data_IF_836848312537
#
_entry.id   IF_836848312537
#
_cell.length_a   1.000
_cell.length_b   1.000
_cell.length_c   1.000
_cell.angle_alpha   90.00
_cell.angle_beta   90.00
_cell.angle_gamma   90.00
#
_symmetry.space_group_name_H-M   'P 1'
#
loop_
_entity.id
_entity.type
_entity.pdbx_description
1 polymer ?
#
# COMPACT_ATOMS: atom_id res chain seq x y z
N UNK A 1 69.13 84.90 -15.28
CA UNK A 1 69.59 84.08 -15.11
C UNK A 1 68.81 83.11 -14.03
N UNK A 2 67.85 82.41 -14.62
CA UNK A 2 66.30 81.82 -14.21
C UNK A 2 66.47 80.32 -14.82
N UNK A 3 66.17 79.80 -14.15
CA UNK A 3 66.03 78.18 -13.98
C UNK A 3 64.56 77.81 -13.66
N UNK A 4 63.64 77.45 -14.61
CA UNK A 4 62.34 77.01 -14.21
C UNK A 4 62.53 75.27 -13.98
N UNK A 5 61.99 74.98 -13.31
CA UNK A 5 61.75 73.72 -12.88
C UNK A 5 60.37 73.46 -13.32
N UNK A 6 60.79 72.33 -14.14
CA UNK A 6 58.67 71.49 -14.79
C UNK A 6 58.36 70.38 -13.85
N UNK A 7 57.63 70.54 -13.08
CA UNK A 7 56.67 69.55 -12.51
C UNK A 7 55.80 68.73 -12.97
N UNK A 8 56.28 67.31 -13.27
CA UNK A 8 55.56 66.24 -13.88
C UNK A 8 54.38 65.56 -12.31
N UNK A 9 53.48 65.96 -13.05
CA UNK A 9 52.09 65.29 -12.53
C UNK A 9 51.81 63.57 -13.08
N UNK A 10 51.99 62.94 -11.76
CA UNK A 10 51.85 61.53 -12.25
C UNK A 10 50.11 61.29 -11.87
N UNK A 11 49.62 61.11 -12.88
CA UNK A 11 47.88 60.57 -12.44
C UNK A 11 48.21 58.65 -12.41
N UNK A 12 47.51 58.68 -10.98
CA UNK A 12 47.63 57.37 -10.44
C UNK A 12 46.00 56.90 -11.21
N UNK A 13 46.20 55.65 -11.78
CA UNK A 13 44.28 55.43 -12.01
C UNK A 13 44.43 54.11 -11.75
N UNK A 14 43.47 54.30 -10.63
CA UNK A 14 42.97 52.89 -9.54
C UNK A 14 42.27 51.93 -10.24
N UNK A 15 42.77 51.17 -10.61
CA UNK A 15 41.82 50.19 -11.31
C UNK A 15 40.60 48.96 -10.25
N UNK A 16 39.87 49.66 -9.86
CA UNK A 16 39.19 48.72 -9.08
C UNK A 16 38.55 47.45 -9.90
N UNK A 17 39.61 46.47 -9.53
CA UNK A 17 38.62 45.01 -10.24
C UNK A 17 37.94 44.46 -9.48
N UNK A 18 36.57 44.37 -9.62
CA UNK A 18 35.17 43.77 -8.57
C UNK A 18 35.42 42.31 -9.17
N UNK A 19 36.28 41.93 -7.82
CA UNK A 19 35.84 40.52 -7.77
C UNK A 19 34.50 40.14 -7.66
N UNK A 20 33.58 39.77 -8.82
CA UNK A 20 32.43 39.25 -8.91
C UNK A 20 32.23 37.48 -8.43
N UNK A 21 32.15 37.03 -6.68
CA UNK A 21 32.05 36.43 -6.56
C UNK A 21 30.92 35.14 -7.20
N UNK A 22 31.63 34.50 -8.14
CA UNK A 22 31.32 33.13 -8.51
C UNK A 22 30.44 32.63 -7.63
N UNK A 23 29.28 32.91 -6.70
CA UNK A 23 29.01 31.89 -6.13
C UNK A 23 28.84 30.12 -6.75
N UNK A 24 29.21 29.25 -6.43
CA UNK A 24 29.11 27.80 -6.93
C UNK A 24 27.58 27.46 -6.82
N UNK A 25 27.91 27.25 -8.82
CA UNK A 25 26.86 26.92 -8.76
C UNK A 25 26.24 25.23 -8.10
N UNK A 26 25.32 25.38 -6.88
CA UNK A 26 25.11 24.17 -6.11
C UNK A 26 24.78 22.65 -7.39
N UNK A 27 25.63 22.13 -7.45
CA UNK A 27 25.47 21.01 -8.26
C UNK A 27 23.94 20.31 -7.71
N UNK A 28 23.42 20.30 -8.62
CA UNK A 28 21.72 19.87 -8.13
C UNK A 28 22.02 18.45 -7.74
N UNK A 29 21.72 18.18 -6.54
CA UNK A 29 21.90 16.77 -5.92
C UNK A 29 20.34 15.80 -6.74
N UNK A 30 21.22 15.06 -7.24
CA UNK A 30 20.59 13.57 -7.46
C UNK A 30 20.59 12.62 -6.29
N UNK A 31 19.34 12.32 -6.63
CA UNK A 31 18.89 11.23 -5.29
C UNK A 31 17.58 9.70 -6.06
N UNK A 32 17.48 9.19 -5.74
CA UNK A 32 16.97 7.81 -6.29
C UNK A 32 16.40 6.63 -4.73
N UNK A 33 14.88 7.05 -4.41
CA UNK A 33 14.40 6.23 -3.57
C UNK A 33 13.81 4.25 -4.50
N UNK A 34 13.74 3.65 -4.02
CA UNK A 34 13.21 2.83 -3.90
C UNK A 34 11.79 2.07 -2.61
N UNK A 35 10.55 2.66 -3.54
CA UNK A 35 9.46 2.41 -2.97
C UNK A 35 8.66 0.70 -3.01
N UNK A 36 8.95 -0.19 -2.28
CA UNK A 36 8.56 -1.89 -2.30
C UNK A 36 7.64 -1.60 -1.96
N UNK A 37 6.40 -1.78 -2.34
CA UNK A 37 4.73 -1.79 -2.23
C UNK A 37 4.38 -3.31 -2.74
N UNK A 38 2.52 -2.72 -2.04
CA UNK A 38 1.93 -4.04 -2.10
C UNK A 38 1.09 -3.63 -3.72
N UNK A 39 0.59 -4.66 -4.71
CA UNK A 39 -0.32 -4.90 -5.72
C UNK A 39 -1.19 -3.71 -5.91
N UNK A 40 -1.97 -3.64 -5.63
CA UNK A 40 -3.11 -2.38 -5.48
C UNK A 40 -2.97 -1.21 -5.64
N UNK A 41 -1.52 -0.86 -5.08
CA UNK A 41 -1.21 0.75 -4.74
C UNK A 41 -0.54 1.21 -5.73
N UNK A 42 -0.40 0.71 -7.18
CA UNK A 42 0.02 1.07 -8.61
C UNK A 42 -0.15 2.26 -9.02
N UNK A 43 -1.74 2.72 -9.17
CA UNK A 43 -2.21 3.90 -9.16
C UNK A 43 -2.00 4.90 -8.37
N UNK A 44 -2.05 4.53 -6.95
CA UNK A 44 -1.93 6.10 -6.28
C UNK A 44 -0.45 5.91 -6.01
N UNK A 45 0.49 5.21 -5.86
CA UNK A 45 1.56 5.50 -6.14
C UNK A 45 2.81 6.28 -6.75
N UNK A 46 1.93 5.92 -8.28
CA UNK A 46 2.07 6.51 -9.14
C UNK A 46 1.80 8.32 -8.89
N UNK A 47 0.42 8.64 -8.92
CA UNK A 47 -0.28 9.63 -8.48
C UNK A 47 0.97 10.67 -7.73
N UNK A 48 0.74 9.85 -5.99
CA UNK A 48 1.69 10.43 -5.06
C UNK A 48 3.29 10.87 -5.52
N UNK A 49 4.09 9.74 -6.44
CA UNK A 49 5.51 10.48 -6.86
C UNK A 49 5.11 11.58 -7.33
N UNK A 50 4.51 11.59 -8.68
CA UNK A 50 4.41 12.69 -9.12
C UNK A 50 4.33 14.01 -8.77
N UNK A 51 3.05 14.21 -7.53
CA UNK A 51 3.20 15.27 -6.83
C UNK A 51 4.03 16.00 -6.00
N UNK A 52 4.35 14.67 -5.03
CA UNK A 52 6.02 14.60 -4.17
C UNK A 52 7.26 15.07 -4.60
N UNK A 53 7.68 14.41 -6.04
CA UNK A 53 9.14 14.18 -6.62
C UNK A 53 8.76 15.94 -6.97
N UNK A 54 7.84 16.86 -7.54
CA UNK A 54 7.58 18.55 -7.88
C UNK A 54 7.89 18.94 -6.75
N UNK A 55 7.33 18.42 -5.49
CA UNK A 55 6.94 19.43 -4.32
C UNK A 55 8.41 19.73 -3.26
N UNK A 56 8.86 17.92 -3.52
CA UNK A 56 10.13 18.10 -2.61
C UNK A 56 10.89 18.57 -3.59
N UNK A 57 11.21 18.66 -4.74
CA UNK A 57 12.44 19.92 -5.95
C UNK A 57 11.86 20.92 -5.78
N UNK A 58 11.14 21.72 -5.20
CA UNK A 58 10.81 22.95 -5.09
C UNK A 58 11.43 23.69 -4.04
N UNK A 59 11.29 22.69 -2.30
CA UNK A 59 11.26 22.78 -1.43
C UNK A 59 13.10 22.34 -1.02
N UNK A 60 13.49 21.04 -1.65
CA UNK A 60 14.59 20.59 -1.22
C UNK A 60 15.68 21.10 -2.47
N UNK A 61 15.60 21.66 -3.28
CA UNK A 61 16.37 21.86 -4.56
C UNK A 61 17.02 20.43 -5.00
N UNK A 62 16.43 19.34 -4.70
CA UNK A 62 16.90 17.86 -4.73
C UNK A 62 15.96 17.11 -6.17
N UNK A 63 16.67 16.67 -7.43
CA UNK A 63 16.26 15.36 -8.80
C UNK A 63 16.11 14.52 -7.87
N UNK A 64 14.91 14.20 -7.44
CA UNK A 64 14.66 12.77 -7.13
C UNK A 64 13.71 12.06 -8.09
N UNK A 65 14.14 10.96 -8.19
CA UNK A 65 13.79 9.75 -8.47
C UNK A 65 13.07 8.64 -7.80
N UNK A 66 11.46 8.27 -7.89
CA UNK A 66 11.35 7.42 -7.08
C UNK A 66 10.67 6.44 -8.12
N UNK A 67 11.79 4.94 -7.81
CA UNK A 67 11.57 3.76 -8.05
C UNK A 67 10.28 2.64 -7.31
N UNK A 68 9.32 2.26 -8.40
CA UNK A 68 8.32 1.44 -7.65
C UNK A 68 8.75 -0.13 -8.14
N UNK A 69 8.10 -0.96 -7.04
CA UNK A 69 8.24 -2.55 -7.21
C UNK A 69 7.11 -2.83 -6.34
N UNK A 70 5.94 -3.28 -7.28
CA UNK A 70 5.07 -4.07 -6.56
C UNK A 70 4.53 -5.85 -7.08
N UNK A 71 4.10 -5.77 -6.06
CA UNK A 71 3.89 -7.77 -5.85
C UNK A 71 3.12 -8.02 -5.06
N UNK A 72 2.96 -9.10 -4.04
CA UNK A 72 1.84 -9.47 -3.38
C UNK A 72 2.68 -9.19 -2.11
N UNK A 73 2.18 -9.05 -0.62
CA UNK A 73 2.83 -8.00 0.21
C UNK A 73 4.02 -8.83 0.60
N UNK A 74 3.49 -10.10 0.86
CA UNK A 74 4.40 -11.24 1.58
C UNK A 74 5.79 -11.61 0.82
N UNK A 75 5.17 -11.29 -0.49
CA UNK A 75 6.34 -11.65 -1.45
C UNK A 75 7.11 -10.02 -1.15
N UNK A 76 6.95 -9.40 -1.05
CA UNK A 76 7.71 -8.30 -1.78
C UNK A 76 9.07 -7.81 0.25
N UNK A 77 7.77 -8.60 1.19
CA UNK A 77 8.81 -8.11 2.42
C UNK A 77 10.02 -9.15 2.11
N UNK A 78 9.84 -10.09 1.50
CA UNK A 78 10.73 -11.59 1.56
C UNK A 78 11.63 -10.65 0.69
N UNK A 79 11.59 -10.30 -0.48
CA UNK A 79 12.58 -9.33 -1.26
C UNK A 79 13.41 -8.25 -0.68
N UNK A 80 12.69 -7.92 0.26
CA UNK A 80 13.56 -6.98 1.17
C UNK A 80 14.24 -7.85 2.04
N UNK A 81 13.95 -8.54 2.88
CA UNK A 81 14.38 -9.66 3.26
C UNK A 81 16.32 -10.05 2.73
N UNK A 82 15.74 -10.72 1.47
CA UNK A 82 16.85 -11.11 0.85
C UNK A 82 18.00 -10.53 0.04
N UNK A 83 17.65 -9.00 0.65
CA UNK A 83 18.54 -7.96 -0.20
C UNK A 83 18.13 -7.15 -0.87
N UNK A 84 17.24 -6.54 -1.40
CA UNK A 84 16.44 -5.62 -2.00
C UNK A 84 16.91 -4.22 -1.48
N UNK A 85 17.57 -3.64 -1.85
CA UNK A 85 17.52 -2.31 -0.98
C UNK A 85 16.47 -1.39 -1.53
N UNK A 86 15.55 -1.20 -0.68
CA UNK A 86 14.18 -0.49 -0.50
C UNK A 86 14.59 0.53 0.29
N UNK A 87 14.09 1.62 0.09
CA UNK A 87 14.41 3.14 1.18
C UNK A 87 13.18 2.62 1.88
N UNK A 88 12.00 2.74 1.58
CA UNK A 88 10.49 2.30 1.86
C UNK A 88 9.85 1.30 1.93
N UNK A 89 8.92 0.63 2.72
CA UNK A 89 8.32 -0.16 3.01
C UNK A 89 6.93 0.19 2.42
N UNK A 90 5.59 -0.16 1.62
CA UNK A 90 4.24 0.36 1.94
C UNK A 90 3.88 -0.90 1.49
N UNK A 91 3.45 -1.50 2.77
CA UNK A 91 3.04 -2.64 2.51
C UNK A 91 1.55 -2.93 2.89
N UNK A 92 0.77 -4.38 2.67
CA UNK A 92 -1.07 -4.33 2.80
C UNK A 92 -1.13 -4.43 4.40
N UNK A 93 -0.17 -4.71 5.45
CA UNK A 93 -0.49 -4.96 6.33
C UNK A 93 0.78 -4.93 7.63
N UNK A 94 0.85 -5.04 8.99
CA UNK A 94 1.90 -4.55 9.55
C UNK A 94 2.68 -5.86 9.75
N UNK A 95 2.24 -7.19 10.04
CA UNK A 95 3.60 -8.20 10.06
C UNK A 95 4.38 -8.63 9.11
N UNK A 96 4.45 -7.91 7.41
CA UNK A 96 4.84 -8.24 6.18
C UNK A 96 6.58 -6.95 6.46
N UNK A 97 6.19 -5.84 7.54
CA UNK A 97 7.06 -4.79 7.73
C UNK A 97 7.44 -5.40 9.21
N UNK A 98 6.97 -6.04 10.09
CA UNK A 98 7.42 -6.97 11.00
C UNK A 98 8.73 -7.82 10.80
N UNK A 99 8.33 -8.23 10.22
CA UNK A 99 9.32 -9.76 9.21
C UNK A 99 10.29 -8.45 9.05
N UNK A 100 10.44 -7.34 8.06
CA UNK A 100 11.80 -7.23 7.61
C UNK A 100 12.06 -6.24 9.02
N UNK A 101 11.95 -6.05 9.74
CA UNK A 101 12.07 -5.46 11.06
C UNK A 101 12.55 -6.69 12.17
N UNK A 102 12.25 -7.94 12.51
CA UNK A 102 12.83 -8.92 12.79
C UNK A 102 14.29 -9.34 12.15
N UNK A 103 14.61 -8.85 10.89
CA UNK A 103 15.74 -9.06 10.52
C UNK A 103 16.36 -7.93 10.88
N UNK A 104 16.40 -6.70 11.47
CA UNK A 104 16.85 -5.70 11.92
C UNK A 104 17.65 -4.76 10.72
N UNK A 105 16.65 -4.63 9.87
CA UNK A 105 16.53 -3.74 8.65
C UNK A 105 16.01 -2.24 9.01
N UNK A 106 14.91 -2.68 10.04
CA UNK A 106 14.50 -1.35 10.40
C UNK A 106 13.89 -1.80 12.10
N UNK A 107 13.46 -0.28 12.74
CA UNK A 107 13.38 -1.06 14.46
C UNK A 107 12.15 -1.35 14.72
N UNK A 108 11.90 -2.36 15.60
CA UNK A 108 10.88 -2.99 16.35
C UNK A 108 9.44 -1.82 16.39
N UNK A 109 9.69 -0.72 16.67
CA UNK A 109 8.89 0.33 16.97
C UNK A 109 8.56 0.98 15.63
N UNK A 110 8.61 0.64 14.69
CA UNK A 110 8.30 1.41 13.38
C UNK A 110 7.06 1.84 13.57
N UNK A 111 6.21 1.11 13.96
CA UNK A 111 4.75 1.55 13.78
C UNK A 111 4.46 2.85 14.75
N UNK A 112 4.94 3.24 15.76
CA UNK A 112 5.05 4.53 16.56
C UNK A 112 5.63 5.41 15.52
N UNK A 113 5.97 5.64 14.78
CA UNK A 113 6.89 6.92 13.91
C UNK A 113 6.54 7.59 12.71
N UNK A 114 5.13 7.23 12.83
CA UNK A 114 4.19 7.98 11.86
C UNK A 114 2.66 8.10 12.26
N UNK A 115 1.75 8.68 12.37
CA UNK A 115 0.26 9.03 12.70
C UNK A 115 -0.31 7.66 12.18
N UNK A 116 -1.66 7.52 13.53
CA UNK A 116 -2.52 6.16 13.26
C UNK A 116 -1.48 4.79 12.72
N UNK A 117 -0.91 4.79 13.34
CA UNK A 117 -0.09 3.48 13.60
C UNK A 117 0.85 3.15 12.27
N UNK A 118 1.06 4.29 11.60
CA UNK A 118 2.06 4.05 10.04
C UNK A 118 0.95 3.62 9.15
N UNK A 119 -0.06 4.14 9.44
CA UNK A 119 -1.07 3.93 8.19
C UNK A 119 -1.80 5.20 7.65
N UNK A 120 -1.14 6.05 6.14
CA UNK A 120 -1.16 6.90 5.44
C UNK A 120 -2.99 6.81 5.48
N UNK A 121 -3.88 5.67 5.13
CA UNK A 121 -5.15 5.39 4.58
C UNK A 121 -5.33 4.09 4.78
N UNK A 122 -6.81 4.06 4.80
CA UNK A 122 -7.46 2.65 4.84
C UNK A 122 -8.30 1.88 3.53
N UNK A 123 -8.58 0.81 4.31
CA UNK A 123 -9.74 0.07 2.69
C UNK A 123 -10.68 -0.99 3.93
N UNK A 124 -10.84 -1.49 2.68
CA UNK A 124 -11.93 -2.80 3.47
C UNK A 124 -11.99 -3.58 2.42
N UNK A 125 -12.60 -5.32 2.05
CA UNK A 125 -12.66 -6.13 1.58
C UNK A 125 -14.29 -5.90 0.91
N UNK A 126 -14.57 -5.87 -0.31
CA UNK A 126 -15.79 -6.22 -1.08
C UNK A 126 -15.25 -6.99 -2.04
N UNK A 127 -16.86 -7.71 -2.50
CA UNK A 127 -17.07 -8.53 -3.74
C UNK A 127 -17.47 -8.04 -4.72
N UNK A 128 -16.58 -8.36 -5.81
CA UNK A 128 -17.14 -8.22 -7.21
C UNK A 128 -17.51 -8.99 -8.04
N UNK A 129 -18.69 -8.62 -8.63
CA UNK A 129 -19.42 -9.24 -9.25
C UNK A 129 -19.35 -9.31 -10.44
N UNK A 130 -19.97 -10.12 -11.56
CA UNK A 130 -20.56 -9.50 -13.05
C UNK A 130 -21.47 -9.07 -13.07
N UNK A 131 -21.48 -8.12 -13.71
CA UNK A 131 -22.62 -7.31 -14.28
C UNK A 131 -24.04 -7.66 -13.41
N UNK A 132 -25.16 -7.25 -13.45
CA UNK A 132 -26.42 -7.67 -13.06
C UNK A 132 -26.93 -8.97 -11.90
N UNK A 133 -25.28 -9.38 -11.55
CA UNK A 133 -25.08 -10.52 -10.31
C UNK A 133 -25.85 -11.97 -10.47
N UNK A 134 -25.50 -12.47 -11.81
CA UNK A 134 -26.15 -13.19 -11.97
C UNK A 134 -26.08 -14.74 -10.65
N UNK A 135 -25.62 -14.59 -10.06
CA UNK A 135 -25.57 -15.71 -9.21
C UNK A 135 -26.32 -15.35 -7.81
N UNK A 136 -26.65 -14.00 -8.43
CA UNK A 136 -27.58 -13.19 -6.34
C UNK A 136 -26.37 -13.28 -5.25
N UNK A 137 -25.51 -12.91 -5.14
CA UNK A 137 -24.25 -13.06 -4.44
C UNK A 137 -25.13 -11.58 -3.42
N UNK A 138 -24.92 -11.67 -2.81
CA UNK A 138 -25.32 -11.00 -1.55
C UNK A 138 -24.44 -10.74 0.14
N UNK A 139 -24.41 -11.80 0.49
CA UNK A 139 -23.21 -11.85 1.67
C UNK A 139 -22.49 -13.08 1.62
N UNK A 140 -21.34 -13.28 2.56
CA UNK A 140 -20.80 -14.35 2.53
C UNK A 140 -21.00 -15.61 2.43
N UNK A 141 -22.13 -16.33 2.61
CA UNK A 141 -22.95 -17.77 2.78
C UNK A 141 -23.37 -17.57 1.33
N UNK A 142 -23.34 -16.95 0.30
CA UNK A 142 -23.39 -16.74 -1.08
C UNK A 142 -22.36 -17.48 -1.90
N UNK A 143 -21.46 -17.67 -0.86
CA UNK A 143 -19.80 -17.68 -1.77
C UNK A 143 -19.69 -19.38 -1.74
N UNK A 144 -20.33 -19.58 -0.71
CA UNK A 144 -20.15 -21.26 -0.75
C UNK A 144 -21.41 -22.42 -1.29
N UNK A 145 -22.32 -21.32 -2.14
CA UNK A 145 -23.19 -22.44 -2.56
C UNK A 145 -22.73 -22.84 -3.65
N UNK A 146 -23.28 -24.27 -4.55
CA UNK A 146 -23.05 -24.81 -5.70
C UNK A 146 -23.18 -24.15 -6.86
N UNK A 147 -21.88 -24.58 -7.21
CA UNK A 147 -21.69 -23.50 -8.89
C UNK A 147 -21.67 -22.33 -8.89
N UNK A 148 -20.90 -21.92 -7.42
CA UNK A 148 -20.38 -20.49 -7.51
C UNK A 148 -18.94 -20.31 -7.19
N UNK A 149 -18.25 -19.39 -8.09
CA UNK A 149 -16.76 -19.71 -8.01
C UNK A 149 -15.99 -18.17 -7.75
N UNK A 150 -14.43 -18.59 -6.33
CA UNK A 150 -14.10 -17.67 -5.83
C UNK A 150 -13.22 -17.43 -6.20
N UNK A 151 -12.94 -16.17 -6.46
CA UNK A 151 -11.67 -15.31 -7.09
C UNK A 151 -11.15 -14.98 -5.73
N UNK A 152 -9.87 -15.30 -5.11
CA UNK A 152 -8.82 -14.61 -4.13
C UNK A 152 -7.58 -14.92 -4.26
N UNK A 153 -6.45 -14.42 -4.17
CA UNK A 153 -5.15 -14.43 -3.95
C UNK A 153 -4.82 -15.62 -3.14
N UNK A 154 -3.49 -15.82 -3.32
CA UNK A 154 -2.80 -16.95 -1.95
C UNK A 154 -2.20 -16.54 -0.90
N UNK A 155 -3.00 -16.62 0.70
CA UNK A 155 -2.64 -15.69 1.46
C UNK A 155 -1.15 -16.10 1.73
N UNK A 156 -0.34 -16.74 1.27
CA UNK A 156 1.03 -17.10 1.83
C UNK A 156 1.96 -16.39 1.14
N UNK A 157 1.18 -15.80 0.39
CA UNK A 157 2.24 -14.37 -0.68
C UNK A 157 1.47 -13.34 -0.76
N UNK A 158 0.23 -12.81 -0.63
CA UNK A 158 -0.60 -11.82 -1.23
C UNK A 158 -1.26 -11.35 0.70
N UNK A 159 -0.72 -9.71 0.67
CA UNK A 159 -1.28 -9.15 2.23
C UNK A 159 -3.00 -9.26 2.14
N UNK A 160 -3.41 -9.19 0.45
CA UNK A 160 -5.01 -8.85 0.29
C UNK A 160 -5.52 -10.24 0.87
N UNK A 161 -4.86 -11.26 0.29
CA UNK A 161 -5.85 -12.83 0.81
C UNK A 161 -5.58 -13.09 2.10
N UNK A 162 -4.49 -12.76 2.71
CA UNK A 162 -5.12 -12.50 4.62
C UNK A 162 -5.65 -11.44 5.02
N UNK A 163 -6.17 -10.30 4.42
CA UNK A 163 -7.91 -9.34 4.70
C UNK A 163 -8.83 -10.29 4.73
N UNK A 164 -8.57 -11.04 3.12
CA UNK A 164 -9.78 -11.88 2.65
C UNK A 164 -10.55 -12.40 3.39
N UNK A 165 -9.25 -13.28 3.52
CA UNK A 165 -9.46 -14.55 4.76
C UNK A 165 -9.72 -14.39 6.33
N UNK A 166 -8.99 -13.46 6.77
CA UNK A 166 -9.94 -13.25 8.24
C UNK A 166 -11.49 -12.21 8.15
N UNK A 167 -11.39 -11.35 6.93
CA UNK A 167 -12.85 -11.12 6.68
C UNK A 167 -13.82 -12.24 6.92
N UNK A 168 -14.01 -13.34 6.15
CA UNK A 168 -14.50 -14.36 6.03
C UNK A 168 -14.32 -15.50 6.92
N UNK A 169 -13.66 -15.03 7.80
CA UNK A 169 -13.33 -16.19 9.44
C UNK A 169 -14.39 -15.12 10.28
N UNK A 170 -13.85 -13.74 10.47
CA UNK A 170 -15.13 -12.95 11.32
C UNK A 170 -16.08 -12.80 11.30
N UNK A 171 -16.46 -13.24 10.36
CA UNK A 171 -18.15 -13.31 9.46
C UNK A 171 -18.76 -14.58 9.70
N UNK A 172 -17.93 -15.86 9.64
CA UNK A 172 -18.47 -17.44 10.27
C UNK A 172 -18.58 -17.29 11.96
N UNK A 173 -17.44 -16.59 12.31
CA UNK A 173 -17.36 -16.09 13.62
C UNK A 173 -18.63 -15.53 14.49
N UNK A 174 -18.99 -14.63 14.01
CA UNK A 174 -20.22 -13.78 14.33
C UNK A 174 -21.55 -14.55 14.12
N UNK A 175 -21.80 -14.69 12.90
CA UNK A 175 -22.71 -15.88 12.65
C UNK A 175 -23.08 -16.94 13.61
N UNK A 176 -21.57 -17.82 13.73
CA UNK A 176 -21.96 -19.18 14.83
C UNK A 176 -21.62 -18.79 16.19
N UNK A 177 -21.89 -17.60 16.81
CA UNK A 177 -21.69 -17.23 18.45
C UNK A 177 -20.41 -17.80 18.44
N UNK A 178 -19.72 -17.24 18.04
CA UNK A 178 -17.83 -17.56 18.57
C UNK A 178 -17.29 -18.94 18.08
N UNK A 179 -18.07 -19.85 17.50
CA UNK A 179 -17.48 -21.17 17.53
C UNK A 179 -16.15 -21.42 16.23
N UNK A 180 -15.35 -21.15 16.72
CA UNK A 180 -13.88 -21.43 15.92
C UNK A 180 -13.95 -22.94 15.07
N UNK A 181 -14.25 -23.73 15.43
CA UNK A 181 -14.71 -24.30 14.69
C UNK A 181 -15.36 -24.72 13.34
N UNK A 182 -16.98 -23.87 13.60
CA UNK A 182 -17.60 -23.77 12.31
C UNK A 182 -16.94 -22.16 11.31
N UNK A 183 -15.98 -21.46 12.20
CA UNK A 183 -15.37 -20.40 11.22
C UNK A 183 -14.15 -21.38 10.20
N UNK A 184 -13.72 -22.50 10.96
CA UNK A 184 -12.89 -23.59 9.88
C UNK A 184 -13.65 -23.98 8.82
N UNK A 185 -14.43 -24.68 9.75
CA UNK A 185 -15.50 -25.25 8.40
C UNK A 185 -15.91 -24.71 7.37
N UNK A 186 -15.99 -23.08 7.55
CA UNK A 186 -16.69 -22.81 6.78
C UNK A 186 -15.40 -21.95 5.69
N UNK A 187 -14.38 -21.46 5.71
CA UNK A 187 -13.42 -20.92 5.26
C UNK A 187 -12.77 -22.41 4.78
N UNK A 188 -13.05 -23.54 5.02
CA UNK A 188 -12.59 -24.37 4.70
C UNK A 188 -13.26 -24.62 3.27
N UNK A 189 -14.44 -24.65 3.36
CA UNK A 189 -15.63 -24.84 2.21
C UNK A 189 -15.59 -23.35 1.51
N UNK A 190 -15.54 -21.94 1.81
CA UNK A 190 -15.09 -21.41 0.95
C UNK A 190 -13.37 -21.74 -0.21
N UNK A 191 -12.78 -21.83 0.15
CA UNK A 191 -11.27 -22.41 -0.24
C UNK A 191 -11.73 -23.81 -1.14
N UNK A 192 -12.61 -24.58 -1.29
CA UNK A 192 -13.33 -25.44 -2.28
C UNK A 192 -13.89 -24.72 -3.27
N UNK A 193 -14.57 -23.63 -3.01
CA UNK A 193 -14.77 -22.90 -4.46
C UNK A 193 -13.67 -22.05 -5.05
N UNK A 194 -12.39 -21.88 -4.68
CA UNK A 194 -11.39 -21.32 -5.32
C UNK A 194 -10.70 -22.33 -6.11
N UNK A 195 -10.83 -22.01 -7.70
CA UNK A 195 -10.16 -22.28 -8.24
C UNK A 195 -8.76 -22.45 -9.04
N UNK A 196 -7.88 -20.79 -8.86
CA UNK A 196 -6.74 -20.80 -8.92
C UNK A 196 -6.94 -19.83 -7.61
N UNK A 197 -5.15 -19.77 -6.98
CA UNK A 197 -4.94 -18.67 -6.29
C UNK A 197 -3.83 -17.92 -7.00
N UNK A 198 -4.11 -16.75 -7.07
CA UNK A 198 -2.89 -15.97 -7.91
C UNK A 198 -1.91 -15.51 -6.64
N UNK A 199 -0.40 -14.89 -7.15
CA UNK A 199 0.46 -14.65 -5.84
C UNK A 199 0.24 -13.53 -5.46
N UNK A 200 -1.12 -12.84 -5.75
CA UNK A 200 -1.14 -11.28 -5.38
C UNK A 200 -2.69 -10.84 -5.51
N UNK A 201 -2.86 -9.44 -5.26
CA UNK A 201 -4.35 -9.43 -5.30
C UNK A 201 -4.67 -8.86 -7.25
N UNK A 202 -3.67 -7.75 -7.97
CA UNK A 202 -3.60 -7.40 -9.17
C UNK A 202 -4.00 -8.38 -9.90
N UNK A 203 -3.17 -9.69 -9.97
CA UNK A 203 -3.24 -10.88 -10.51
C UNK A 203 -4.43 -12.23 -10.32
N UNK A 204 -5.06 -11.62 -9.26
CA UNK A 204 -7.12 -12.36 -8.66
C UNK A 204 -7.58 -11.42 -9.54
N UNK A 205 -7.24 -9.65 -9.72
CA UNK A 205 -8.25 -9.04 -10.47
C UNK A 205 -8.10 -9.25 -11.95
N UNK A 206 -6.95 -9.83 -12.32
CA UNK A 206 -6.64 -10.23 -13.66
C UNK A 206 -7.43 -11.14 -14.21
N UNK A 207 -7.36 -11.88 -13.26
CA UNK A 207 -7.69 -13.24 -13.33
C UNK A 207 -9.69 -13.19 -13.79
N UNK A 208 -10.01 -12.33 -12.94
CA UNK A 208 -11.48 -12.63 -12.43
C UNK A 208 -12.08 -11.50 -13.78
N UNK A 209 -11.25 -10.42 -13.68
CA UNK A 209 -12.26 -9.40 -14.88
C UNK A 209 -11.55 -9.61 -16.18
N UNK A 210 -9.96 -10.03 -16.87
CA UNK A 210 -9.38 -10.27 -17.53
C UNK A 210 -9.70 -11.28 -18.89
N UNK A 211 -9.15 -12.10 -17.93
CA UNK A 211 -9.55 -13.39 -18.07
C UNK A 211 -10.92 -14.16 -17.87
N UNK A 212 -11.78 -13.50 -17.52
CA UNK A 212 -13.59 -14.14 -17.25
C UNK A 212 -13.78 -15.10 -16.16
N UNK A 213 -12.72 -15.88 -15.09
CA UNK A 213 -12.53 -16.86 -14.54
C UNK A 213 -13.40 -16.61 -13.40
N UNK A 214 -14.22 -17.51 -12.64
CA UNK A 214 -15.11 -17.06 -11.59
C UNK A 214 -16.54 -16.10 -11.63
N UNK A 215 -16.77 -16.22 -10.57
CA UNK A 215 -18.29 -15.61 -10.55
C UNK A 215 -18.57 -14.22 -9.40
N UNK A 216 -17.33 -14.30 -8.55
CA UNK A 216 -16.90 -13.52 -7.65
C UNK A 216 -15.46 -13.53 -7.33
N UNK A 217 -15.54 -12.07 -7.27
CA UNK A 217 -13.59 -11.76 -6.56
C UNK A 217 -13.70 -11.06 -4.95
N UNK A 218 -13.13 -11.77 -4.02
CA UNK A 218 -12.47 -11.23 -3.00
C UNK A 218 -11.74 -10.03 -3.43
N UNK A 219 -11.89 -8.33 -3.40
CA UNK A 219 -11.40 -7.42 -3.98
C UNK A 219 -10.96 -6.39 -2.68
N UNK A 220 -9.93 -6.12 -2.78
CA UNK A 220 -9.69 -4.63 -2.14
C UNK A 220 -11.21 -3.56 -2.74
N UNK A 221 -11.29 -2.68 -1.58
CA UNK A 221 -12.38 -1.58 -2.43
C UNK A 221 -11.80 -0.71 -3.22
N UNK A 222 -10.47 -0.74 -3.27
CA UNK A 222 -10.02 0.37 -4.52
C UNK A 222 -9.74 -0.80 -5.31
N UNK A 223 -9.81 -1.75 -5.60
CA UNK A 223 -9.56 -2.56 -7.05
C UNK A 223 -10.58 -2.82 -7.53
N UNK A 224 -11.56 -2.78 -6.42
CA UNK A 224 -13.76 -3.26 -7.54
C UNK A 224 -13.59 -1.92 -7.48
N UNK A 225 -13.36 -0.46 -7.62
CA UNK A 225 -13.60 0.39 -7.70
C UNK A 225 -12.56 0.70 -9.05
N UNK A 226 -11.49 0.31 -9.61
CA UNK A 226 -10.83 0.12 -10.25
C UNK A 226 -11.50 -0.38 -11.62
N UNK A 227 -11.69 -1.97 -11.05
CA UNK A 227 -12.26 -2.77 -12.01
C UNK A 227 -13.69 -1.81 -12.31
N UNK A 228 -14.43 -1.30 -11.57
CA UNK A 228 -15.86 -0.71 -11.93
C UNK A 228 -16.02 0.72 -13.13
N UNK A 229 -15.11 1.14 -12.89
CA UNK A 229 -14.85 2.48 -13.14
C UNK A 229 -13.76 2.93 -14.44
N UNK A 230 -12.53 2.13 -14.56
CA UNK A 230 -11.35 1.69 -15.56
C UNK A 230 -11.40 0.80 -16.54
N UNK A 231 -11.86 -0.65 -16.01
CA UNK A 231 -11.85 -1.77 -16.68
C UNK A 231 -12.67 -2.14 -17.31
N UNK A 232 -13.63 -1.72 -17.11
CA UNK A 232 -15.48 -1.95 -17.67
C UNK A 232 -16.65 -1.87 -16.78
N UNK A 233 -16.67 -0.24 -16.61
CA UNK A 233 -18.01 0.39 -15.99
C UNK A 233 -19.19 -0.42 -16.25
N UNK A 234 -19.50 -0.76 -17.29
CA UNK A 234 -21.09 -1.76 -17.54
C UNK A 234 -20.63 -3.48 -17.52
N UNK A 235 -19.71 -3.81 -16.98
CA UNK A 235 -19.18 -5.36 -16.83
C UNK A 235 -18.99 -6.18 -15.28
N UNK A 236 -19.45 -4.85 -14.53
CA UNK A 236 -19.25 -5.54 -12.82
C UNK A 236 -20.23 -4.45 -12.44
N UNK A 237 -20.60 -5.14 -10.88
CA UNK A 237 -21.28 -4.86 -9.82
C UNK A 237 -20.05 -5.03 -8.66
N UNK A 238 -20.56 -3.88 -7.62
CA UNK A 238 -19.83 -4.13 -6.14
C UNK A 238 -20.83 -4.26 -5.13
N UNK A 239 -20.88 -5.61 -4.50
CA UNK A 239 -21.77 -6.06 -3.49
C UNK A 239 -20.81 -5.98 -2.36
N UNK A 240 -21.25 -5.23 -1.60
CA UNK A 240 -20.67 -4.75 -0.16
C UNK A 240 -21.36 -5.81 1.05
N UNK A 241 -20.56 -6.69 1.41
CA UNK A 241 -20.83 -7.69 2.40
C UNK A 241 -21.60 -7.14 3.75
N UNK A 242 -22.16 -7.77 4.68
CA UNK A 242 -22.92 -7.43 6.10
C UNK A 242 -22.06 -7.32 6.59
N UNK A 243 -20.41 -7.55 6.56
CA UNK A 243 -19.41 -7.66 8.07
C UNK A 243 -17.84 -7.38 7.15
N UNK A 244 -17.04 -6.78 6.99
CA UNK A 244 -15.69 -6.96 6.68
C UNK A 244 -15.06 -6.31 8.01
N UNK A 245 -13.80 -6.48 7.17
CA UNK A 245 -12.67 -6.22 8.09
C UNK A 245 -11.92 -4.78 7.74
N UNK A 246 -11.35 -3.57 8.80
CA UNK A 246 -10.60 -2.30 8.60
C UNK A 246 -9.04 -3.17 7.91
N UNK A 247 -8.97 -2.51 6.73
CA UNK A 247 -7.60 -3.30 6.36
C UNK A 247 -6.73 -1.46 6.80
N UNK A 248 -5.88 -1.60 7.01
CA UNK A 248 -4.93 -0.20 7.47
C UNK A 248 -3.09 -0.75 6.79
N UNK A 249 -3.32 -0.56 5.52
CA UNK A 249 -1.73 -0.69 5.01
C UNK A 249 -1.26 0.53 5.60
N UNK A 250 -0.10 0.02 6.13
CA UNK A 250 1.34 0.39 6.85
C UNK A 250 2.41 0.82 5.87
N UNK A 251 3.01 1.53 6.51
CA UNK A 251 4.54 2.35 5.62
C UNK A 251 5.50 2.18 6.58
N UNK A 252 6.69 2.32 6.43
CA UNK A 252 8.05 2.56 7.02
C UNK A 252 9.03 2.57 6.09
N UNK A 253 10.30 3.61 6.80
CA UNK A 253 11.63 3.81 6.35
C UNK A 253 12.51 2.09 6.28
N UNK A 254 12.58 1.66 5.93
CA UNK A 254 14.29 0.67 5.65
C UNK A 254 15.72 1.22 6.37
N UNK A 255 15.38 1.52 7.50
CA UNK A 255 17.04 2.47 8.58
C UNK A 255 18.13 2.11 7.82
N UNK A 256 18.38 0.77 8.01
CA UNK A 256 19.75 0.34 7.13
C UNK A 256 19.66 0.97 5.69
N UNK A 257 18.74 0.89 4.95
CA UNK A 257 19.42 1.50 3.35
C UNK A 257 19.29 2.56 2.98
N UNK A 258 18.45 3.28 3.66
CA UNK A 258 18.52 5.04 3.71
C UNK A 258 19.82 5.22 4.44
N UNK A 259 20.40 5.11 5.24
CA UNK A 259 21.71 5.07 6.21
C UNK A 259 22.77 4.96 5.22
N UNK A 260 22.94 3.44 4.62
CA UNK A 260 23.19 3.65 3.63
C UNK A 260 23.63 4.10 2.06
N UNK A 261 22.49 4.82 1.73
CA UNK A 261 22.29 5.33 0.41
C UNK A 261 22.34 6.78 1.04
N UNK A 262 22.10 7.46 2.07
CA UNK A 262 22.29 8.87 2.37
C UNK A 262 20.90 9.30 1.98
N UNK A 263 19.72 8.62 2.06
CA UNK A 263 18.52 9.01 1.33
C UNK A 263 17.36 9.49 2.69
N UNK A 264 17.63 9.27 3.80
CA UNK A 264 16.74 9.03 5.11
C UNK A 264 15.82 10.49 5.07
N UNK A 265 16.57 11.65 4.38
CA UNK A 265 15.46 13.33 4.68
C UNK A 265 14.89 12.68 3.49
N UNK A 266 14.83 12.63 2.50
CA UNK A 266 13.65 12.11 1.25
C UNK A 266 12.94 10.89 1.25
N UNK A 267 13.31 10.36 1.97
CA UNK A 267 12.90 8.96 2.54
C UNK A 267 11.54 9.51 3.47
N UNK A 268 12.06 9.78 4.40
CA UNK A 268 11.59 10.62 5.29
C UNK A 268 10.37 11.81 5.06
N UNK A 269 10.63 12.53 4.54
CA UNK A 269 9.84 13.81 3.75
C UNK A 269 8.79 12.89 2.43
N UNK A 270 8.99 11.58 1.67
CA UNK A 270 7.55 11.00 1.40
C UNK A 270 6.80 10.33 2.03
N UNK A 271 7.16 9.59 3.19
CA UNK A 271 6.35 9.11 4.04
C UNK A 271 5.45 10.28 4.51
N UNK A 272 5.78 11.33 5.11
CA UNK A 272 5.04 12.31 5.89
C UNK A 272 4.86 13.04 4.82
N UNK A 273 4.67 13.17 3.28
CA UNK A 273 3.84 13.55 2.64
C UNK A 273 2.44 12.99 2.43
N UNK A 274 2.46 11.82 2.60
CA UNK A 274 1.12 10.99 2.60
C UNK A 274 0.23 11.51 3.86
N UNK A 275 0.26 11.93 4.60
CA UNK A 275 -0.37 12.58 5.73
C UNK A 275 -0.94 14.19 5.52
N UNK A 276 -0.01 14.49 4.21
CA UNK A 276 -0.73 16.13 4.30
C UNK A 276 -2.19 16.22 3.38
N UNK A 277 -2.64 16.77 3.87
CA UNK A 277 -4.30 17.18 2.85
C UNK A 277 -3.90 16.85 1.38
N UNK A 278 -3.01 17.20 0.36
CA UNK A 278 -2.77 17.37 -0.98
C UNK A 278 -2.66 15.43 -1.46
N UNK A 279 -1.79 14.79 -0.65
CA UNK A 279 -1.70 13.87 -0.27
C UNK A 279 -3.25 12.84 -0.35
N UNK A 280 -3.66 13.04 0.67
CA UNK A 280 -5.11 12.76 1.22
C UNK A 280 -6.48 12.54 0.05
N UNK A 281 -5.89 13.86 -0.76
CA UNK A 281 -7.21 14.26 -1.49
C UNK A 281 -7.09 13.10 -2.81
N UNK A 282 -5.40 12.89 -2.94
CA UNK A 282 -5.38 11.82 -4.06
C UNK A 282 -5.18 10.05 -3.61
N UNK A 283 -5.33 9.96 -2.66
CA UNK A 283 -5.58 8.86 -2.04
C UNK A 283 -6.67 8.74 -2.18
N UNK A 284 -7.54 9.55 -1.88
CA UNK A 284 -9.26 9.25 -1.91
C UNK A 284 -9.77 9.13 -3.50
N UNK A 285 -9.18 9.66 -4.19
CA UNK A 285 -9.19 9.82 -5.95
C UNK A 285 -8.99 8.71 -6.14
N UNK A 286 -7.63 7.72 -5.17
CA UNK A 286 -7.40 6.20 -5.74
C UNK A 286 -8.03 5.26 -5.15
N UNK A 287 -9.32 5.90 -4.66
CA UNK A 287 -10.33 4.94 -3.94
C UNK A 287 -9.76 4.09 -2.36
N UNK A 288 -8.99 4.90 -1.84
CA UNK A 288 -8.67 4.66 -0.92
C UNK A 288 -9.11 5.36 0.32
N UNK A 289 -9.64 4.99 1.39
CA UNK A 289 -10.18 5.89 2.24
C UNK A 289 -8.98 6.83 3.25
N UNK A 290 -9.29 7.73 2.77
CA UNK A 290 -7.93 8.63 3.41
C UNK A 290 -8.54 9.11 5.29
N UNK A 291 -7.21 9.30 5.46
CA UNK A 291 -7.38 9.46 7.21
C UNK A 291 -7.48 10.96 7.94
N UNK A 292 -7.69 12.19 6.89
CA UNK A 292 -7.92 13.58 7.42
C UNK A 292 -9.27 13.69 7.10
N UNK A 293 -10.10 14.08 8.19
CA UNK A 293 -11.09 14.36 8.33
C UNK A 293 -12.01 15.16 7.07
N UNK A 294 -11.24 16.33 6.86
CA UNK A 294 -11.80 17.20 6.02
C UNK A 294 -11.70 16.39 4.45
N UNK A 295 -10.96 16.34 4.19
CA UNK A 295 -10.93 15.05 2.56
C UNK A 295 -11.70 13.89 3.30
N UNK A 296 -11.84 13.08 3.78
CA UNK A 296 -12.73 12.07 3.93
C UNK A 296 -14.52 12.34 4.11
N UNK A 297 -15.14 13.58 4.50
CA UNK A 297 -15.77 14.59 4.15
C UNK A 297 -16.88 14.39 3.15
N UNK A 298 -15.81 15.15 2.10
CA UNK A 298 -16.16 14.98 0.90
C UNK A 298 -15.95 13.73 0.10
N UNK A 299 -16.17 12.72 0.07
CA UNK A 299 -15.55 11.45 -0.31
C UNK A 299 -16.43 10.43 0.16
N UNK A 300 -17.37 11.19 1.66
CA UNK A 300 -18.08 9.82 2.21
C UNK A 300 -18.91 9.60 1.54
N UNK A 301 -19.68 9.97 0.54
CA UNK A 301 -20.98 9.46 -0.60
C UNK A 301 -20.15 8.30 -1.26
N UNK A 302 -18.86 8.15 -1.38
CA UNK A 302 -18.20 7.34 -2.67
C UNK A 302 -17.85 5.95 -1.63
N UNK A 303 -17.76 6.19 -0.23
CA UNK A 303 -17.13 4.90 0.11
C UNK A 303 -18.48 4.34 1.41
N UNK A 304 -19.05 3.07 0.53
CA UNK A 304 -19.94 2.67 1.13
C UNK A 304 -20.01 2.17 2.83
N UNK A 305 -20.91 1.89 3.73
CA UNK A 305 -20.86 2.07 5.10
C UNK A 305 -20.95 0.30 5.13
N UNK A 306 -19.75 -0.27 5.95
CA UNK A 306 -20.24 -1.82 6.28
C UNK A 306 -19.77 -1.47 7.48
N UNK A 307 -19.77 -3.05 8.06
CA UNK A 307 -19.92 -2.98 9.73
C UNK A 307 -18.11 -3.87 9.30
N UNK A 308 -17.37 -3.31 9.97
CA UNK A 308 -15.70 -3.40 10.26
C UNK A 308 -15.45 -4.35 11.49
N UNK A 309 -14.59 -5.31 11.39
CA UNK A 309 -14.12 -6.09 12.68
C UNK A 309 -12.22 -5.04 12.34
N UNK A 310 -11.50 -5.33 13.25
CA UNK A 310 -10.21 -4.74 13.27
C UNK A 310 -9.54 -6.04 13.63
N UNK A 311 -8.40 -6.11 13.11
CA UNK A 311 -7.23 -6.95 13.11
C UNK A 311 -6.89 -7.00 15.17
N UNK A 312 -6.96 -6.15 16.04
CA UNK A 312 -6.63 -6.24 16.99
C UNK A 312 -7.92 -6.17 17.89
N UNK A 313 -9.33 -6.72 17.31
CA UNK A 313 -10.32 -7.27 17.94
C UNK A 313 -10.02 -8.83 18.64
N UNK A 314 -10.41 -8.96 19.67
CA UNK A 314 -10.08 -10.21 20.49
C UNK A 314 -9.99 -11.53 19.72
N UNK A 315 -10.83 -11.81 18.67
CA UNK A 315 -11.12 -12.62 17.50
C UNK A 315 -9.71 -13.02 17.28
N UNK A 316 -8.54 -12.18 16.75
CA UNK A 316 -7.49 -12.48 16.14
C UNK A 316 -6.46 -11.75 16.67
N UNK A 317 -6.39 -10.72 17.71
CA UNK A 317 -5.70 -10.46 18.91
C UNK A 317 -4.36 -9.63 18.41
N UNK A 318 -4.49 -9.47 17.11
CA UNK A 318 -3.19 -8.65 16.13
C UNK A 318 -2.99 -9.24 15.10
N UNK A 319 -1.58 -9.03 14.38
CA UNK A 319 -1.46 -9.33 13.05
C UNK A 319 -0.32 -10.97 13.81
N UNK A 320 0.58 -10.41 14.69
CA UNK A 320 1.40 -11.30 15.01
C UNK A 320 0.47 -12.64 15.65
N UNK A 321 -0.35 -12.65 16.24
CA UNK A 321 -1.25 -13.69 16.27
C UNK A 321 -1.86 -14.33 15.14
N UNK A 322 -2.45 -13.67 14.61
CA UNK A 322 -3.51 -14.03 13.23
C UNK A 322 -2.01 -14.57 12.20
N UNK A 323 -0.58 -14.14 12.34
CA UNK A 323 -0.15 -14.89 10.80
C UNK A 323 0.32 -16.04 11.78
N UNK A 324 0.13 -16.09 13.06
CA UNK A 324 1.19 -17.67 14.11
C UNK A 324 -0.06 -18.64 13.78
N UNK A 325 -1.40 -18.07 13.89
CA UNK A 325 -2.44 -18.90 13.73
C UNK A 325 -3.58 -19.48 12.29
N UNK A 326 -2.82 -18.69 11.72
CA UNK A 326 -3.79 -18.88 10.25
C UNK A 326 -2.74 -19.11 9.44
N UNK A 327 -1.73 -18.51 9.21
CA UNK A 327 -0.85 -18.14 7.92
C UNK A 327 0.35 -18.62 8.21
N UNK A 328 1.43 -19.24 9.09
CA UNK A 328 2.32 -19.30 9.26
C UNK A 328 2.22 -20.83 8.93
N UNK A 329 3.55 -21.81 8.69
CA UNK A 329 3.37 -23.05 7.83
C UNK A 329 2.83 -24.11 8.91
N UNK A 330 2.35 -25.16 8.66
CA UNK A 330 1.16 -25.68 9.50
C UNK A 330 -0.14 -24.94 10.00
N UNK A 331 0.07 -23.55 10.04
CA UNK A 331 -1.11 -22.74 10.11
C UNK A 331 -2.54 -23.39 9.81
N UNK A 332 -3.57 -22.43 10.55
CA UNK A 332 -4.85 -22.95 10.16
C UNK A 332 -5.09 -23.05 8.15
N UNK A 333 -4.39 -21.71 7.83
CA UNK A 333 -5.01 -22.53 6.45
C UNK A 333 -4.12 -23.42 5.43
N UNK A 334 -3.24 -23.79 5.64
CA UNK A 334 -2.24 -25.10 5.15
C UNK A 334 -3.25 -25.97 5.78
N UNK A 335 -3.92 -26.07 6.99
CA UNK A 335 -4.64 -27.32 7.18
C UNK A 335 -5.79 -27.32 6.83
N UNK A 336 -6.52 -26.41 5.85
CA UNK A 336 -7.81 -26.79 5.59
C UNK A 336 -7.86 -26.42 3.97
N UNK A 337 -6.66 -26.12 3.40
CA UNK A 337 -6.57 -25.68 1.75
C UNK A 337 -6.13 -26.64 1.64
N UNK A 338 -7.28 -27.38 0.38
CA UNK A 338 -6.58 -28.82 -0.41
C UNK A 338 -6.79 -28.96 -1.95
N UNK A 339 -5.93 -28.58 -2.82
CA UNK A 339 -5.52 -27.95 -3.82
C UNK A 339 -6.69 -28.75 -4.42
N UNK A 340 -7.38 -28.26 -5.54
CA UNK A 340 -7.99 -29.26 -6.75
C UNK A 340 -7.33 -30.22 -7.31
N UNK A 341 -7.27 -31.25 -7.31
CA UNK A 341 -6.52 -31.94 -8.03
C UNK A 341 -7.12 -31.82 -9.04
N UNK A 342 -6.51 -30.87 -10.63
CA UNK A 342 -6.66 -31.71 -11.98
C UNK A 342 -6.78 -32.95 -12.29
#
# INVERSE_FOLDING_TARGET
MSFRKAGWLAALAAVTMSLAAIAPAQAQQKQTLLNVSYDPTRELYRAIDDAFIKQYKEKAGVDLTIRQSHGGSGRQARSVIDGLEADVVTLALAYDIDAVADRGLLPENWQARLPQNSSPYTSTIVFLVRKGNPKHIKDWDDLVKDGVQVITPNPKTSGGARWNYLAAWAYALEKNGGSEDKARAYVGELLKHVPVLDTGARGATTTFVERGVGDVLLAWENEAFLAQEELGPDKFDIVVPSLSILAEPPVAIVDKIVDKKGTRAAAQAYLEFLYTPAAQEIIARNYYRPIDKTVAAKYESKFPKVKLVTIDDKIFGGWRKAQKDHFSDGGTFDQIYQPQKN
#
